data_IF_649876912846
#
_entry.id   IF_649876912846
#
_cell.length_a   1.000
_cell.length_b   1.000
_cell.length_c   1.000
_cell.angle_alpha   90.00
_cell.angle_beta   90.00
_cell.angle_gamma   90.00
#
_symmetry.space_group_name_H-M   'P 1'
#
loop_
_entity.id
_entity.type
_entity.pdbx_description
1 polymer ?
#
# COMPACT_ATOMS: atom_id res chain seq x y z
N UNK A 1 -3.72 6.91 11.81
CA UNK A 1 -2.38 5.41 11.62
C UNK A 1 -1.80 5.78 12.08
N UNK A 2 -1.30 6.88 11.14
CA UNK A 2 0.55 7.53 11.37
C UNK A 2 0.76 8.82 12.05
N UNK A 3 -0.44 9.33 12.45
CA UNK A 3 -0.02 10.14 13.79
C UNK A 3 0.46 9.66 14.97
N UNK A 4 -0.76 8.47 15.36
CA UNK A 4 -0.80 7.10 16.58
C UNK A 4 0.81 6.04 16.08
N UNK A 5 1.30 6.57 15.82
CA UNK A 5 2.78 5.53 14.95
C UNK A 5 2.21 4.30 14.90
N UNK A 6 0.85 4.27 13.98
CA UNK A 6 0.73 2.72 13.58
C UNK A 6 1.32 2.92 12.22
N UNK A 7 1.91 1.78 11.70
CA UNK A 7 3.01 1.57 10.59
C UNK A 7 2.15 0.23 9.80
N UNK A 8 1.88 0.75 8.24
CA UNK A 8 0.76 -0.44 7.49
C UNK A 8 1.86 -0.92 6.64
N UNK A 9 2.19 -2.25 6.25
CA UNK A 9 2.53 -2.60 5.49
C UNK A 9 1.70 -3.48 4.66
N UNK A 10 1.17 -3.00 3.06
CA UNK A 10 0.22 -3.07 2.40
C UNK A 10 0.45 -4.70 1.73
N UNK A 11 -0.10 -5.39 1.32
CA UNK A 11 -0.11 -6.88 0.58
C UNK A 11 -1.35 -6.64 -0.52
N UNK A 12 -0.36 -6.62 -1.34
CA UNK A 12 -1.51 -6.73 -3.15
C UNK A 12 -1.48 -7.71 -3.76
N UNK A 13 -2.71 -8.08 -4.04
CA UNK A 13 -2.97 -9.42 -4.70
C UNK A 13 -2.61 -8.90 -6.61
N UNK A 14 -1.25 -9.13 -6.87
CA UNK A 14 -1.52 -8.71 -8.69
C UNK A 14 -1.65 -9.70 -9.38
N UNK A 15 -2.60 -9.72 -10.75
CA UNK A 15 -2.91 -8.38 -11.45
C UNK A 15 -4.04 -7.21 -10.97
N UNK A 16 -4.80 -8.20 -10.04
CA UNK A 16 -6.38 -7.77 -9.55
C UNK A 16 -6.55 -6.44 -8.64
N UNK A 17 -5.15 -6.31 -7.52
CA UNK A 17 -5.16 -4.53 -7.37
C UNK A 17 -4.55 -3.86 -7.79
N UNK A 18 -3.82 -3.98 -8.60
CA UNK A 18 -3.46 -3.16 -9.60
C UNK A 18 -4.00 -1.51 -9.84
N UNK A 19 -5.72 -1.13 -10.56
CA UNK A 19 -6.03 -0.16 -10.24
C UNK A 19 -6.29 0.89 -9.32
N UNK A 20 -5.90 -0.11 -7.77
CA UNK A 20 -5.78 0.61 -6.74
C UNK A 20 -4.39 0.43 -6.01
N UNK A 21 -3.15 0.06 -6.75
CA UNK A 21 -1.77 0.23 -5.93
C UNK A 21 -1.38 0.88 -5.60
N UNK A 22 -1.46 2.04 -6.51
CA UNK A 22 -0.60 3.55 -6.07
C UNK A 22 -1.30 4.30 -4.94
N UNK A 23 -2.59 4.28 -4.60
CA UNK A 23 -3.61 4.26 -3.58
C UNK A 23 -2.96 3.96 -1.67
N UNK A 24 -3.02 2.47 -2.70
CA UNK A 24 -2.34 1.32 -1.27
C UNK A 24 -0.74 1.92 -0.90
N UNK A 25 -0.08 2.04 -2.27
CA UNK A 25 1.15 2.64 -1.68
C UNK A 25 1.70 3.94 -0.87
N UNK A 26 0.76 4.66 -1.18
CA UNK A 26 0.43 6.03 -0.82
C UNK A 26 0.34 5.99 0.99
N UNK A 27 -0.90 4.98 1.35
CA UNK A 27 -1.32 4.92 2.57
C UNK A 27 -0.08 4.22 3.26
N UNK A 28 0.89 3.01 2.64
CA UNK A 28 1.76 2.32 3.14
C UNK A 28 2.72 3.47 3.38
N UNK A 29 3.35 4.42 2.83
CA UNK A 29 3.96 5.46 2.66
C UNK A 29 4.09 6.40 3.80
N UNK A 30 2.70 6.52 3.75
CA UNK A 30 2.59 8.15 4.78
C UNK A 30 2.48 7.50 6.13
N UNK A 31 2.43 5.91 6.07
CA UNK A 31 2.37 5.40 7.68
C UNK A 31 4.33 5.10 7.98
N UNK A 32 4.84 5.52 7.04
CA UNK A 32 6.45 4.80 7.30
C UNK A 32 6.55 3.08 6.50
N UNK A 33 5.13 2.55 6.37
CA UNK A 33 5.31 1.19 6.00
C UNK A 33 5.94 1.16 4.28
N UNK A 34 5.48 -0.32 4.14
CA UNK A 34 5.45 -0.43 2.38
C UNK A 34 4.78 -1.30 1.56
N UNK A 35 4.29 -0.95 0.36
CA UNK A 35 3.52 -1.81 -0.44
C UNK A 35 4.33 -3.37 -1.01
N UNK A 36 3.91 -4.36 -0.83
CA UNK A 36 4.59 -5.77 -1.18
C UNK A 36 3.25 -6.28 -2.21
N UNK A 37 3.77 -6.67 -3.52
CA UNK A 37 3.08 -7.25 -4.37
C UNK A 37 2.99 -8.77 -3.67
N UNK A 38 1.67 -9.78 -4.51
CA UNK A 38 1.83 -10.96 -4.05
C UNK A 38 0.78 -11.43 -5.18
N UNK A 39 1.88 -12.29 -5.95
CA UNK A 39 1.27 -13.26 -7.36
C UNK A 39 0.90 -14.12 -6.46
N UNK A 40 1.11 -14.77 -5.69
CA UNK A 40 0.59 -16.14 -5.03
C UNK A 40 0.42 -16.47 -3.34
N UNK A 41 -0.56 -17.05 -2.60
CA UNK A 41 -1.00 -17.32 -1.81
C UNK A 41 0.06 -17.69 -0.76
N UNK A 42 0.51 -18.81 -1.21
CA UNK A 42 2.05 -19.02 -0.40
C UNK A 42 2.85 -18.28 0.33
N UNK A 43 3.22 -17.61 -0.37
CA UNK A 43 4.38 -16.34 0.04
C UNK A 43 3.59 -15.77 0.94
N UNK A 44 2.52 -15.11 1.46
CA UNK A 44 1.89 -14.38 2.21
C UNK A 44 1.96 -14.46 3.43
N UNK A 45 2.59 -15.75 4.08
CA UNK A 45 3.25 -15.82 5.53
C UNK A 45 4.75 -15.47 5.59
N UNK A 46 5.62 -15.42 4.37
CA UNK A 46 6.38 -15.05 3.95
C UNK A 46 6.70 -13.40 4.59
N UNK A 47 5.72 -12.61 3.33
CA UNK A 47 5.63 -11.53 4.13
C UNK A 47 5.06 -11.02 5.26
N UNK A 48 4.38 -11.56 5.95
CA UNK A 48 3.76 -11.27 6.86
C UNK A 48 4.44 -11.03 8.43
N UNK A 49 5.85 -12.03 8.24
CA UNK A 49 6.70 -12.30 8.86
C UNK A 49 7.84 -11.32 8.61
N UNK A 50 8.42 -11.46 7.70
CA UNK A 50 9.61 -10.53 7.30
C UNK A 50 8.98 -9.12 7.17
N UNK A 51 7.99 -8.68 6.97
CA UNK A 51 7.24 -7.21 7.35
C UNK A 51 7.52 -6.69 8.85
N UNK A 52 6.72 -7.63 9.53
CA UNK A 52 7.12 -7.63 11.24
C UNK A 52 8.39 -7.70 11.39
N UNK A 53 9.65 -8.40 10.92
CA UNK A 53 10.84 -8.46 11.08
C UNK A 53 11.94 -7.05 10.51
N UNK A 54 11.42 -6.80 9.37
CA UNK A 54 11.84 -5.68 9.23
C UNK A 54 11.60 -4.05 10.18
N UNK A 55 10.16 -3.95 10.46
CA UNK A 55 9.45 -3.21 11.20
C UNK A 55 10.36 -2.79 12.55
N UNK A 56 10.68 -4.40 13.07
CA UNK A 56 11.20 -4.45 14.76
C UNK A 56 12.30 -4.21 14.74
N UNK A 57 12.75 -4.36 13.21
CA UNK A 57 14.65 -4.05 13.11
C UNK A 57 14.66 -2.29 13.39
N UNK A 58 14.35 -2.03 12.37
CA UNK A 58 13.78 -0.80 12.39
C UNK A 58 13.87 0.48 13.80
N UNK A 59 12.91 0.03 14.44
CA UNK A 59 12.12 0.25 15.39
C UNK A 59 13.36 0.63 16.54
N UNK A 60 14.36 0.21 16.35
CA UNK A 60 15.90 -0.46 17.64
C UNK A 60 16.12 1.08 17.16
N UNK A 61 16.20 1.85 15.75
CA UNK A 61 16.76 2.72 15.84
C UNK A 61 16.04 4.46 15.89
N UNK A 62 14.54 4.09 15.82
CA UNK A 62 13.58 5.58 15.85
C UNK A 62 14.02 6.35 16.41
N UNK A 63 14.57 5.98 18.26
CA UNK A 63 14.84 6.91 18.44
C UNK A 63 15.79 8.40 18.29
N UNK A 64 17.27 7.74 17.66
CA UNK A 64 17.66 8.59 17.42
C UNK A 64 17.38 8.75 16.00
N UNK A 65 16.37 8.73 15.11
CA UNK A 65 15.58 9.24 13.88
C UNK A 65 14.83 10.79 14.63
N UNK A 66 14.37 10.37 15.77
CA UNK A 66 13.17 11.01 16.71
C UNK A 66 14.05 12.21 16.89
N UNK A 67 15.34 12.11 17.13
CA UNK A 67 16.14 13.43 17.82
C UNK A 67 16.51 14.34 16.88
N UNK A 68 16.92 13.88 15.69
CA UNK A 68 17.01 14.51 14.30
C UNK A 68 15.94 15.11 13.95
N UNK A 69 14.67 13.96 13.60
CA UNK A 69 13.44 14.82 13.30
C UNK A 69 12.94 16.36 14.40
N UNK A 70 13.15 15.87 15.37
CA UNK A 70 12.33 16.57 16.56
C UNK A 70 13.43 18.08 16.39
N UNK A 71 14.82 17.74 16.44
CA UNK A 71 15.57 19.01 16.37
C UNK A 71 15.71 19.97 15.06
N UNK A 72 15.18 19.13 14.16
CA UNK A 72 14.70 20.16 12.57
C UNK A 72 13.58 20.60 12.90
N UNK A 73 12.33 20.06 13.28
CA UNK A 73 11.32 20.89 13.71
C UNK A 73 11.28 21.81 14.53
N UNK A 74 12.34 22.05 15.45
CA UNK A 74 12.37 22.82 16.70
C UNK A 74 13.19 24.00 15.76
N UNK A 75 14.32 23.35 15.53
CA UNK A 75 14.64 25.15 14.61
C UNK A 75 14.22 25.82 13.34
N UNK A 76 13.03 25.07 12.89
CA UNK A 76 12.60 25.91 11.86
C UNK A 76 11.18 26.18 12.73
N UNK A 77 10.83 25.21 13.72
CA UNK A 77 9.55 26.39 14.02
C UNK A 77 8.09 26.06 13.78
N UNK A 78 8.08 24.54 13.28
CA UNK A 78 7.03 23.83 12.76
C UNK A 78 7.06 22.23 12.11
N UNK A 79 6.48 21.68 11.34
CA UNK A 79 6.19 20.80 10.65
C UNK A 79 6.96 20.47 9.44
N UNK A 80 6.93 21.82 8.70
CA UNK A 80 7.78 22.08 7.45
C UNK A 80 9.47 22.02 7.23
N UNK A 81 9.46 20.58 7.68
CA UNK A 81 10.69 19.96 7.33
C UNK A 81 11.21 19.85 6.21
N UNK A 82 13.00 19.58 5.48
CA UNK A 82 12.85 18.87 4.49
C UNK A 82 13.74 17.79 4.40
N UNK A 83 12.40 17.31 4.14
CA UNK A 83 12.47 15.88 4.64
C UNK A 83 13.46 14.74 3.51
N UNK A 84 14.20 15.43 2.56
CA UNK A 84 15.29 14.83 1.60
C UNK A 84 16.49 15.10 2.69
N UNK A 85 16.56 16.21 3.21
CA UNK A 85 18.08 16.78 3.77
C UNK A 85 17.83 16.44 5.54
N UNK A 86 17.10 16.14 5.83
CA UNK A 86 16.75 15.33 7.14
C UNK A 86 16.99 13.69 6.65
N UNK A 87 16.58 12.81 5.73
CA UNK A 87 16.73 11.35 5.31
C UNK A 87 18.16 11.32 5.57
N UNK A 88 18.90 12.38 4.36
CA UNK A 88 20.21 12.30 4.34
C UNK A 88 21.31 12.54 5.33
N UNK A 89 21.18 13.35 6.39
CA UNK A 89 21.22 13.58 7.82
C UNK A 89 21.52 12.27 8.46
N UNK A 90 20.23 11.51 8.63
CA UNK A 90 19.95 10.37 9.46
C UNK A 90 20.81 9.06 8.85
N UNK A 91 20.72 9.14 7.15
CA UNK A 91 21.84 7.86 6.65
C UNK A 91 23.15 7.77 6.64
N UNK A 92 23.76 9.19 6.83
CA UNK A 92 24.64 9.11 7.10
C UNK A 92 25.25 9.29 8.68
N UNK A 93 24.24 9.61 9.88
CA UNK A 93 24.32 8.76 11.05
C UNK A 93 24.03 7.43 11.37
N UNK A 94 23.07 6.71 10.31
CA UNK A 94 23.56 5.19 10.50
C UNK A 94 24.58 4.68 10.02
N UNK A 95 25.45 5.27 9.02
CA UNK A 95 26.41 4.54 8.51
C UNK A 95 27.62 4.99 9.28
N UNK A 96 27.60 6.39 10.14
CA UNK A 96 28.76 6.36 11.03
C UNK A 96 28.82 5.42 12.45
N UNK A 97 27.30 5.34 12.81
CA UNK A 97 27.21 4.01 14.08
C UNK A 97 27.13 2.84 13.65
N UNK A 98 27.30 2.42 12.18
CA UNK A 98 27.45 1.07 11.91
C UNK A 98 25.85 0.35 11.79
N UNK A 99 24.60 0.96 11.76
CA UNK A 99 23.36 0.67 11.62
C UNK A 99 23.15 -0.41 10.50
N UNK A 100 22.55 -1.24 11.10
CA UNK A 100 21.71 -2.38 10.26
C UNK A 100 20.84 -2.52 10.82
N UNK A 101 19.56 -2.86 9.49
CA UNK A 101 18.46 -3.44 9.77
C UNK A 101 18.24 -4.92 8.99
N UNK A 102 17.10 -5.36 9.51
CA UNK A 102 16.48 -6.46 8.32
C UNK A 102 15.69 -5.37 7.12
N UNK A 103 15.57 -6.44 6.32
CA UNK A 103 14.97 -5.88 5.19
C UNK A 103 14.49 -6.86 3.90
N UNK A 104 13.03 -6.46 3.37
CA UNK A 104 12.54 -7.71 2.86
C UNK A 104 12.58 -7.52 1.40
N UNK A 105 13.24 -8.50 0.80
CA UNK A 105 13.46 -8.49 -0.56
C UNK A 105 12.37 -9.09 -1.33
N UNK A 106 12.12 -9.03 -2.68
CA UNK A 106 11.46 -10.05 -3.69
C UNK A 106 12.29 -10.57 -4.56
N UNK A 107 13.01 -11.68 -4.64
CA UNK A 107 13.30 -12.37 -5.85
C UNK A 107 14.62 -11.98 -5.65
N UNK A 108 15.47 -12.29 -4.54
CA UNK A 108 16.62 -11.21 -3.71
C UNK A 108 16.60 -9.56 -4.28
N UNK A 109 15.69 -8.92 -4.92
CA UNK A 109 15.57 -7.84 -5.09
C UNK A 109 14.69 -7.04 -3.99
N UNK A 110 15.41 -5.21 -3.54
CA UNK A 110 14.72 -4.80 -2.82
C UNK A 110 13.41 -4.52 -3.28
N UNK A 111 12.42 -4.49 -2.67
CA UNK A 111 10.93 -4.02 -2.88
C UNK A 111 10.97 -2.60 -3.68
N UNK A 112 10.10 -2.19 -4.81
CA UNK A 112 10.23 -1.31 -5.61
C UNK A 112 9.50 -0.03 -4.35
N UNK A 113 10.46 0.83 -4.47
CA UNK A 113 10.08 2.38 -4.05
C UNK A 113 8.84 3.08 -4.37
N UNK A 114 8.22 3.66 -3.45
CA UNK A 114 6.74 4.01 -4.22
C UNK A 114 6.97 5.39 -5.51
N UNK A 115 5.70 4.80 -6.04
CA UNK A 115 5.88 5.95 -7.54
C UNK A 115 6.08 7.41 -6.91
N UNK A 116 6.41 8.47 -7.88
CA UNK A 116 6.00 9.53 -8.13
C UNK A 116 4.59 10.23 -7.93
N UNK A 117 3.73 9.37 -8.02
CA UNK A 117 2.05 9.52 -8.50
C UNK A 117 1.79 8.97 -6.55
N UNK A 118 2.15 7.89 -6.33
CA UNK A 118 2.21 7.48 -5.04
C UNK A 118 2.74 8.50 -3.70
N UNK A 119 3.81 8.87 -3.94
CA UNK A 119 4.71 10.23 -3.08
C UNK A 119 3.92 11.53 -3.15
N UNK A 120 2.78 12.00 -4.23
CA UNK A 120 1.98 13.13 -4.43
C UNK A 120 0.83 13.05 -3.80
N UNK A 121 0.46 11.69 -3.73
CA UNK A 121 -0.76 11.27 -3.21
C UNK A 121 -0.75 11.43 -1.61
N UNK A 122 0.34 10.70 -1.16
CA UNK A 122 0.74 10.49 0.52
C UNK A 122 0.56 11.83 1.16
N UNK A 123 0.75 13.32 -0.18
CA UNK A 123 0.62 14.73 0.85
C UNK A 123 -0.46 14.70 0.87
N UNK A 124 -1.20 14.35 0.63
CA UNK A 124 -2.71 15.18 0.16
C UNK A 124 -3.59 14.66 1.59
N UNK A 125 -4.46 15.89 2.43
CA UNK A 125 -5.46 15.32 3.58
C UNK A 125 -6.73 14.99 3.08
N UNK A 126 -7.11 14.71 1.37
CA UNK A 126 -8.84 14.91 1.34
C UNK A 126 -8.53 14.64 0.00
N UNK A 127 -9.47 12.88 0.12
CA UNK A 127 -10.07 12.29 -1.10
C UNK A 127 -10.35 13.05 -2.38
N UNK A 128 -11.13 14.22 -2.09
CA UNK A 128 -11.49 14.94 -3.29
C UNK A 128 -10.17 15.29 -4.24
N UNK A 129 -9.30 15.51 -3.03
CA UNK A 129 -7.86 16.03 -4.43
C UNK A 129 -7.01 15.02 -4.76
N UNK A 130 -7.00 13.72 -4.33
CA UNK A 130 -6.93 12.56 -4.90
C UNK A 130 -7.46 11.85 -6.24
N UNK A 131 -8.81 12.01 -6.10
CA UNK A 131 -9.91 11.63 -7.19
C UNK A 131 -9.57 12.55 -8.10
N UNK A 132 -9.58 13.95 -8.00
CA UNK A 132 -9.13 15.02 -9.05
C UNK A 132 -7.75 14.42 -9.62
N UNK A 133 -7.14 14.05 -8.99
CA UNK A 133 -5.44 13.65 -10.01
C UNK A 133 -5.57 12.27 -10.23
N UNK A 134 -6.53 11.37 -9.82
CA UNK A 134 -6.47 9.64 -10.36
C UNK A 134 -6.68 9.51 -11.61
N UNK A 135 -7.55 10.26 -11.78
CA UNK A 135 -8.75 9.94 -13.18
C UNK A 135 -7.60 10.57 -14.27
N UNK A 136 -6.96 11.35 -14.13
CA UNK A 136 -5.54 11.97 -14.96
C UNK A 136 -4.28 10.97 -15.07
N UNK A 137 -3.67 11.07 -13.90
CA UNK A 137 -2.89 10.82 -14.12
C UNK A 137 -2.19 8.68 -13.17
N UNK A 138 -3.16 8.41 -13.01
CA UNK A 138 -2.79 7.31 -12.65
C UNK A 138 -1.92 6.28 -13.70
N UNK A 139 -1.28 5.46 -13.67
CA UNK A 139 -0.62 4.55 -14.03
C UNK A 139 -1.72 3.89 -14.94
N UNK A 140 -1.67 3.28 -16.04
CA UNK A 140 -2.53 2.63 -16.76
C UNK A 140 -2.53 1.09 -16.59
N UNK A 141 -3.77 0.58 -16.32
CA UNK A 141 -2.90 -0.71 -15.52
C UNK A 141 -2.45 -1.60 -16.78
N UNK A 142 -2.15 -3.01 -16.50
CA UNK A 142 -1.26 -3.47 -17.71
C UNK A 142 -2.34 -3.89 -18.46
N UNK A 143 -2.32 -4.43 -19.83
CA UNK A 143 -2.82 -5.02 -20.68
C UNK A 143 -3.38 -6.42 -20.39
N UNK A 144 -4.41 -6.14 -20.02
CA UNK A 144 -4.97 -7.10 -19.53
C UNK A 144 -6.19 -7.52 -17.86
N UNK A 145 -6.04 -6.33 -17.84
CA UNK A 145 -6.79 -5.79 -16.24
C UNK A 145 -8.39 -6.28 -16.27
N UNK A 146 -9.29 -7.17 -16.16
CA UNK A 146 -10.53 -7.14 -16.77
C UNK A 146 -11.48 -6.44 -15.93
N UNK A 147 -11.74 -5.04 -16.52
CA UNK A 147 -12.90 -3.82 -16.05
C UNK A 147 -13.82 -3.77 -17.69
N UNK A 148 -14.78 -4.83 -17.19
CA UNK A 148 -15.95 -4.42 -17.88
C UNK A 148 -16.49 -3.02 -17.58
N UNK A 149 -16.43 -2.13 -17.69
CA UNK A 149 -16.93 -0.30 -17.22
C UNK A 149 -18.60 -0.98 -17.85
N UNK A 150 -19.61 -1.05 -16.46
CA UNK A 150 -20.94 -0.94 -16.62
C UNK A 150 -21.25 0.54 -16.90
N UNK A 151 -21.43 0.53 -18.02
CA UNK A 151 -22.08 1.63 -18.63
C UNK A 151 -23.26 2.19 -18.23
N UNK A 152 -23.20 2.78 -17.12
CA UNK A 152 -24.80 3.65 -16.61
C UNK A 152 -25.87 4.20 -17.90
N UNK A 153 -26.33 3.79 -18.90
CA UNK A 153 -26.68 4.65 -19.47
C UNK A 153 -28.27 4.36 -18.45
N UNK A 154 -28.71 5.36 -18.58
CA UNK A 154 -30.44 5.89 -17.73
C UNK A 154 -31.22 5.28 -18.85
N UNK A 155 -32.00 4.70 -17.90
CA UNK A 155 -33.24 4.20 -18.81
C UNK A 155 -34.65 4.68 -17.64
N UNK A 156 -34.80 6.36 -18.02
CA UNK A 156 -36.39 6.78 -17.21
C UNK A 156 -37.33 6.24 -17.90
N UNK A 157 -38.36 6.08 -16.95
CA UNK A 157 -39.68 5.74 -17.56
C UNK A 157 -40.55 4.31 -18.42
N UNK A 158 -41.16 3.35 -17.92
CA UNK A 158 -42.44 3.12 -18.84
C UNK A 158 -42.99 2.72 -17.67
N UNK A 159 -43.71 2.95 -16.72
CA UNK A 159 -45.12 3.08 -16.26
C UNK A 159 -45.98 2.84 -16.90
N UNK A 160 -46.97 1.72 -17.10
CA UNK A 160 -47.99 1.37 -17.75
C UNK A 160 -48.62 0.03 -17.21
N UNK A 161 -49.50 0.05 -16.84
CA UNK A 161 -50.89 -0.53 -16.34
C UNK A 161 -50.87 -1.85 -17.38
N UNK A 162 -51.43 -2.82 -16.31
CA UNK A 162 -52.49 -3.96 -16.90
C UNK A 162 -52.98 -5.38 -15.30
N UNK A 163 -53.84 -5.49 -15.46
CA UNK A 163 -54.44 -6.38 -14.23
C UNK A 163 -54.90 -7.68 -14.63
N UNK A 164 -54.88 -8.42 -13.96
CA UNK A 164 -55.34 -10.13 -13.51
C UNK A 164 -54.62 -10.83 -14.22
N UNK A 165 -53.73 -12.03 -13.12
CA UNK A 165 -55.26 -12.44 -12.24
C UNK A 165 -54.70 -13.89 -12.07
N UNK A 166 -54.74 -14.81 -11.69
CA UNK A 166 -54.85 -16.67 -11.83
C UNK A 166 -53.67 -17.57 -11.04
N UNK A 167 -54.06 -17.93 -9.51
CA UNK A 167 -53.79 -19.07 -8.76
C UNK A 167 -53.19 -20.04 -9.92
N UNK A 168 -52.58 -20.55 -9.51
CA UNK A 168 -51.78 -21.79 -9.06
C UNK A 168 -50.78 -22.29 -8.31
N UNK A 169 -50.67 -22.93 -7.48
CA UNK A 169 -49.45 -24.14 -6.69
C UNK A 169 -48.37 -24.53 -8.05
N UNK A 170 -47.30 -24.78 -8.00
CA UNK A 170 -46.42 -25.81 -8.01
C UNK A 170 -45.35 -25.37 -7.61
N UNK A 171 -44.46 -26.82 -6.90
CA UNK A 171 -43.21 -26.90 -6.50
C UNK A 171 -42.21 -27.27 -7.26
N UNK A 172 -41.32 -26.37 -7.36
CA UNK A 172 -39.59 -27.36 -8.09
C UNK A 172 -38.49 -26.41 -7.79
N UNK A 173 -37.48 -27.06 -6.87
CA UNK A 173 -36.60 -26.50 -6.22
C UNK A 173 -35.64 -26.49 -7.33
N UNK A 174 -35.76 -25.91 -8.16
CA UNK A 174 -34.58 -26.33 -8.65
C UNK A 174 -32.89 -26.11 -8.42
N UNK A 175 -32.29 -27.36 -7.83
CA UNK A 175 -30.83 -27.17 -7.46
C UNK A 175 -29.86 -27.36 -8.53
N UNK A 176 -29.27 -26.11 -8.91
CA UNK A 176 -28.68 -25.75 -9.47
C UNK A 176 -27.26 -26.50 -10.14
N UNK A 177 -27.00 -27.58 -9.99
CA UNK A 177 -25.75 -28.23 -10.77
C UNK A 177 -24.42 -28.05 -10.27
N UNK A 178 -23.51 -27.94 -9.47
CA UNK A 178 -22.21 -27.15 -9.00
C UNK A 178 -21.60 -27.04 -10.36
N UNK A 179 -20.95 -25.54 -10.62
CA UNK A 179 -20.70 -25.81 -12.14
C UNK A 179 -19.23 -26.59 -11.79
N UNK A 180 -18.92 -27.03 -13.17
CA UNK A 180 -17.27 -27.40 -12.60
C UNK A 180 -16.07 -26.50 -12.17
N UNK A 181 -15.57 -27.43 -11.21
CA UNK A 181 -14.50 -26.21 -11.06
C UNK A 181 -13.04 -26.36 -11.96
N UNK A 182 -13.00 -25.45 -13.15
CA UNK A 182 -11.84 -25.40 -13.75
C UNK A 182 -10.83 -25.62 -13.45
N UNK A 183 -9.93 -26.62 -13.65
CA UNK A 183 -8.80 -26.73 -12.94
C UNK A 183 -8.08 -25.31 -13.33
N UNK A 184 -7.35 -25.29 -12.09
CA UNK A 184 -6.66 -23.54 -12.38
C UNK A 184 -5.30 -24.44 -13.10
N UNK A 185 -5.55 -23.66 -14.02
CA UNK A 185 -4.57 -23.80 -15.30
C UNK A 185 -2.98 -23.07 -14.75
N UNK A 186 -2.31 -24.44 -14.26
CA UNK A 186 -0.50 -23.47 -13.65
C UNK A 186 -0.38 -22.68 -14.26
N UNK A 187 -0.35 -21.45 -13.82
CA UNK A 187 0.37 -20.24 -14.37
C UNK A 187 1.73 -20.47 -13.83
N UNK A 188 2.56 -19.91 -14.64
CA UNK A 188 4.08 -20.44 -14.88
C UNK A 188 5.00 -20.55 -13.79
N UNK A 189 5.58 -21.49 -13.46
CA UNK A 189 6.64 -21.52 -12.51
C UNK A 189 7.67 -20.31 -12.44
N UNK A 190 7.30 -19.14 -11.93
CA UNK A 190 8.08 -18.09 -11.08
C UNK A 190 7.31 -17.80 -10.14
N UNK A 191 6.90 -18.58 -8.87
CA UNK A 191 6.55 -18.45 -7.52
C UNK A 191 7.86 -17.07 -7.30
N UNK A 192 6.96 -15.90 -6.82
CA UNK A 192 7.81 -15.20 -5.97
C UNK A 192 8.26 -16.13 -4.43
N UNK A 193 9.56 -15.49 -4.30
CA UNK A 193 10.25 -15.37 -3.24
C UNK A 193 10.58 -14.53 -2.00
N UNK A 194 10.17 -14.60 -1.09
CA UNK A 194 10.13 -13.67 -0.13
C UNK A 194 11.55 -13.98 1.23
N UNK A 195 12.29 -12.72 1.00
CA UNK A 195 12.82 -13.11 2.30
C UNK A 195 13.33 -12.36 3.04
N UNK A 196 13.88 -12.26 3.99
CA UNK A 196 14.89 -11.15 4.73
C UNK A 196 16.14 -11.41 4.87
N UNK A 197 16.91 -10.28 4.64
CA UNK A 197 18.37 -10.08 4.65
C UNK A 197 18.53 -8.33 5.52
N UNK A 198 20.08 -8.98 6.35
CA UNK A 198 20.07 -8.12 7.41
C UNK A 198 21.19 -7.20 7.20
N UNK A 199 21.38 -6.24 7.05
CA UNK A 199 22.18 -5.22 6.09
C UNK A 199 22.41 -4.00 6.55
N UNK A 200 22.91 -2.96 5.80
CA UNK A 200 23.14 -1.16 5.73
C UNK A 200 21.52 -0.57 5.55
N UNK A 201 21.32 -0.14 6.55
CA UNK A 201 19.68 1.03 6.56
C UNK A 201 20.04 1.63 5.36
N UNK A 202 19.04 1.36 4.34
CA UNK A 202 19.16 1.73 2.83
C UNK A 202 18.24 3.16 2.80
N UNK A 203 18.72 4.30 2.09
CA UNK A 203 17.73 5.12 1.73
C UNK A 203 16.56 5.11 2.13
N UNK A 204 15.70 4.46 1.62
CA UNK A 204 14.40 4.09 1.12
C UNK A 204 13.93 3.93 2.72
N UNK A 205 14.53 2.58 3.36
CA UNK A 205 14.57 2.59 4.86
C UNK A 205 14.18 4.25 5.83
N UNK A 206 15.85 4.67 6.06
CA UNK A 206 16.00 6.03 6.27
C UNK A 206 14.69 7.36 6.19
N UNK A 207 14.29 7.32 4.58
CA UNK A 207 13.02 7.83 4.33
C UNK A 207 11.80 7.70 4.86
N UNK A 208 11.41 6.61 5.40
CA UNK A 208 10.71 5.76 5.65
C UNK A 208 10.52 6.23 7.51
N UNK A 209 11.63 5.57 7.92
CA UNK A 209 11.81 6.14 9.10
C UNK A 209 11.78 7.74 9.59
N UNK A 210 12.17 8.68 8.87
CA UNK A 210 11.94 10.05 9.06
C UNK A 210 10.49 10.37 9.23
N UNK A 211 9.46 10.13 7.46
CA UNK A 211 8.37 10.30 7.57
C UNK A 211 7.69 9.69 9.04
N UNK A 212 7.99 8.60 9.37
CA UNK A 212 6.93 8.00 10.62
C UNK A 212 7.38 9.03 11.59
N UNK A 213 8.44 9.15 12.14
CA UNK A 213 8.57 10.20 13.05
C UNK A 213 8.10 11.21 12.84
N UNK A 214 8.41 12.36 11.70
CA UNK A 214 7.40 13.22 11.22
C UNK A 214 5.26 13.19 11.28
N UNK A 215 5.33 12.16 10.86
CA UNK A 215 3.95 11.89 11.87
C UNK A 215 3.69 11.84 13.00
N UNK A 216 4.87 11.21 13.58
CA UNK A 216 4.40 11.10 15.09
C UNK A 216 4.44 12.42 16.08
N UNK A 217 5.09 13.01 15.44
CA UNK A 217 5.47 14.12 16.26
C UNK A 217 4.20 15.66 15.52
N UNK A 218 3.64 15.18 14.56
CA UNK A 218 3.27 16.34 13.78
C UNK A 218 1.85 16.69 14.65
N UNK A 219 1.58 16.26 15.97
CA UNK A 219 0.30 16.71 17.03
C UNK A 219 0.81 17.60 18.22
N UNK A 220 2.02 17.50 18.17
CA UNK A 220 3.05 18.09 18.97
C UNK A 220 3.48 19.94 18.53
N UNK A 221 3.05 19.93 16.95
CA UNK A 221 4.06 20.94 16.14
C UNK A 221 2.34 21.66 15.70
N UNK A 222 1.03 21.35 15.47
CA UNK A 222 0.04 21.65 14.82
C UNK A 222 -0.45 22.85 15.03
#
# INVERSE_FOLDING_TARGET
MAQKGITLYTVGCEPSITPYKEFFTAIAYITGGQYVPLTGAKSLTQIIIGGAQEEMSLEKWMEDVNKEVTAEMEAKGGIDIDEEAVTSKVQALFKSKGARSKQLHQNKTQLAAPSSFAYKMSGMSKLSDINAIYDKEAPAPAPGAFMKKAKKKGLLNSMRSRSKGGDSEDDDEVCAPPLPMASMSTFGDCEDVYEVEDGEIHMEQARRMVQKSKMRNMSKYS
#
